data_IF_150191858509
#
_entry.id   IF_150191858509
#
_cell.length_a   1.000
_cell.length_b   1.000
_cell.length_c   1.000
_cell.angle_alpha   90.00
_cell.angle_beta   90.00
_cell.angle_gamma   90.00
#
_symmetry.space_group_name_H-M   'P 1'
#
loop_
_entity.id
_entity.type
_entity.pdbx_description
1 polymer ?
#
# COMPACT_ATOMS: atom_id res chain seq x y z
N UNK A 1 -3.99 -12.67 -19.90
CA UNK A 1 -3.58 -11.58 -20.08
C UNK A 1 -3.48 -10.70 -18.81
N UNK A 2 -2.25 -10.70 -17.88
CA UNK A 2 -2.33 -10.05 -17.14
C UNK A 2 -2.43 -8.94 -17.02
N UNK A 3 -2.66 -7.97 -16.17
CA UNK A 3 -2.85 -6.63 -16.45
C UNK A 3 -1.79 -5.95 -16.11
N UNK A 4 -0.85 -5.14 -16.86
CA UNK A 4 0.41 -4.30 -16.96
C UNK A 4 0.06 -3.58 -15.62
N UNK A 5 0.89 -3.79 -14.68
CA UNK A 5 0.57 -2.75 -13.12
C UNK A 5 1.07 -1.44 -13.49
N UNK A 6 0.53 -0.20 -13.28
CA UNK A 6 0.52 0.86 -13.87
C UNK A 6 1.88 1.48 -13.32
N UNK A 7 2.66 1.77 -13.99
CA UNK A 7 3.92 1.75 -13.72
C UNK A 7 3.96 3.39 -13.56
N UNK A 8 4.09 3.80 -12.05
CA UNK A 8 4.85 5.42 -11.58
C UNK A 8 6.23 4.48 -11.47
N UNK A 9 6.91 3.92 -12.40
CA UNK A 9 8.08 3.61 -12.69
C UNK A 9 9.31 5.10 -13.18
N UNK A 10 9.60 5.73 -12.41
CA UNK A 10 10.65 6.76 -13.37
C UNK A 10 11.77 6.03 -12.46
N UNK A 11 12.42 5.75 -13.75
CA UNK A 11 13.48 5.06 -13.76
C UNK A 11 14.43 5.85 -11.76
N UNK A 12 15.03 4.82 -11.44
CA UNK A 12 15.79 5.55 -10.39
C UNK A 12 15.09 5.49 -9.33
N UNK A 13 13.42 5.77 -9.32
CA UNK A 13 12.82 5.55 -8.32
C UNK A 13 12.02 4.32 -7.83
N UNK A 14 12.43 2.79 -8.49
CA UNK A 14 11.79 2.13 -8.06
C UNK A 14 11.79 1.19 -6.71
N UNK A 15 12.70 1.72 -5.40
CA UNK A 15 13.00 1.49 -4.25
C UNK A 15 11.76 2.16 -3.60
N UNK A 16 11.20 3.51 -4.21
CA UNK A 16 10.37 3.94 -3.35
C UNK A 16 9.17 2.99 -3.53
N UNK A 17 8.70 2.69 -4.81
CA UNK A 17 7.55 1.57 -4.94
C UNK A 17 7.20 0.35 -4.62
N UNK A 18 8.62 -0.09 -3.88
CA UNK A 18 8.78 -1.01 -3.37
C UNK A 18 8.24 -1.05 -1.38
N UNK A 19 9.45 0.05 -1.31
CA UNK A 19 8.71 0.79 0.09
C UNK A 19 7.27 0.24 0.93
N UNK A 20 6.59 1.22 -0.53
CA UNK A 20 5.11 1.13 -0.70
C UNK A 20 4.43 -0.16 -1.05
N UNK A 21 4.67 -1.00 -1.53
CA UNK A 21 4.18 -2.24 -1.89
C UNK A 21 4.70 -3.01 -0.62
N UNK A 22 6.13 -2.75 0.20
CA UNK A 22 6.04 -3.80 1.49
C UNK A 22 5.46 -3.14 2.70
N UNK A 23 5.06 -1.86 2.71
CA UNK A 23 3.97 -1.54 3.89
C UNK A 23 2.40 -1.75 3.32
N UNK A 24 2.18 -1.62 2.44
CA UNK A 24 0.84 -2.74 1.54
C UNK A 24 0.81 -3.91 2.37
N UNK A 25 1.41 -4.38 1.60
CA UNK A 25 1.91 -6.23 2.39
C UNK A 25 1.89 -6.39 3.82
N UNK A 26 2.50 -5.56 4.91
CA UNK A 26 2.36 -5.86 5.80
C UNK A 26 0.83 -5.30 6.44
N UNK A 27 0.00 -4.05 6.29
CA UNK A 27 -1.15 -3.71 6.19
C UNK A 27 -2.18 -5.72 5.89
N UNK A 28 -2.38 -5.65 4.44
CA UNK A 28 -2.76 -6.82 4.08
C UNK A 28 -2.43 -8.00 5.19
N UNK A 29 -1.12 -8.29 5.51
CA UNK A 29 -1.39 -9.43 6.76
C UNK A 29 -1.85 -9.03 7.95
N UNK A 30 -2.04 -8.19 8.03
CA UNK A 30 -2.93 -7.43 9.40
C UNK A 30 -4.15 -7.75 9.42
N UNK A 31 -4.86 -7.48 8.22
CA UNK A 31 -6.16 -7.18 7.55
C UNK A 31 -6.07 -9.06 7.92
N UNK A 32 -5.59 -9.92 7.07
CA UNK A 32 -5.94 -11.71 7.36
C UNK A 32 -6.00 -12.44 8.91
N UNK A 33 -4.68 -11.83 9.57
CA UNK A 33 -4.64 -12.14 10.81
C UNK A 33 -5.86 -12.09 11.81
N UNK A 34 -6.19 -10.44 11.39
CA UNK A 34 -7.64 -10.40 12.12
C UNK A 34 -8.61 -10.89 11.52
N UNK A 35 -9.24 -11.59 10.40
CA UNK A 35 -9.93 -12.22 9.74
C UNK A 35 -10.72 -11.27 9.06
N UNK A 36 -10.59 -9.64 8.68
CA UNK A 36 -11.47 -8.85 7.90
C UNK A 36 -10.97 -9.01 6.59
N UNK A 37 -12.16 -8.83 5.81
CA UNK A 37 -12.65 -9.29 4.85
C UNK A 37 -12.37 -7.87 4.08
N UNK A 38 -11.97 -8.12 2.69
CA UNK A 38 -11.82 -6.96 2.15
C UNK A 38 -12.91 -6.05 1.80
N UNK A 39 -14.21 -6.72 2.02
CA UNK A 39 -15.79 -5.40 1.90
C UNK A 39 -15.49 -4.61 3.39
N UNK A 40 -15.39 -5.69 4.86
CA UNK A 40 -15.23 -4.41 5.72
C UNK A 40 -14.08 -3.19 5.71
N UNK A 41 -12.77 -3.59 4.76
CA UNK A 41 -12.28 -2.84 4.94
C UNK A 41 -12.26 -1.25 3.69
N UNK A 42 -13.29 -2.22 2.67
CA UNK A 42 -13.65 -1.15 1.72
C UNK A 42 -14.46 -0.16 2.38
N UNK A 43 -15.59 -0.33 3.28
CA UNK A 43 -16.49 0.03 4.08
C UNK A 43 -15.64 1.11 4.89
N UNK A 44 -14.29 0.74 5.75
CA UNK A 44 -13.89 1.49 6.39
C UNK A 44 -13.39 3.02 6.03
N UNK A 45 -12.70 2.69 4.85
CA UNK A 45 -12.07 3.23 3.54
C UNK A 45 -13.09 3.85 2.85
N UNK A 46 -14.09 3.98 3.07
CA UNK A 46 -15.40 4.63 2.00
C UNK A 46 -15.04 4.21 0.49
N UNK A 47 -14.81 3.26 0.19
CA UNK A 47 -14.05 2.90 -0.96
C UNK A 47 -14.95 1.23 -1.53
N UNK A 48 -14.75 0.86 -2.48
CA UNK A 48 -15.74 -0.19 -3.12
C UNK A 48 -14.62 -1.46 -2.97
N UNK A 49 -15.10 -2.47 -2.44
CA UNK A 49 -14.34 -4.09 -2.37
C UNK A 49 -13.47 -4.40 -3.72
N UNK A 50 -13.62 -3.79 -4.84
CA UNK A 50 -13.05 -3.84 -6.02
C UNK A 50 -12.17 -3.22 -6.04
N UNK A 51 -11.77 -2.12 -5.60
CA UNK A 51 -10.68 -1.50 -5.38
C UNK A 51 -9.40 -1.01 -4.68
N UNK A 52 -10.23 -2.17 -3.37
CA UNK A 52 -9.14 -2.79 -2.15
C UNK A 52 -9.02 -4.05 -2.59
N UNK A 53 -9.69 -4.68 -3.10
CA UNK A 53 -9.26 -5.98 -4.04
C UNK A 53 -7.60 -5.54 -5.11
N UNK A 54 -7.93 -4.92 -5.97
CA UNK A 54 -7.04 -3.74 -6.82
C UNK A 54 -5.45 -3.32 -6.33
N UNK A 55 -6.03 -2.46 -5.08
CA UNK A 55 -4.88 -2.13 -4.14
C UNK A 55 -3.63 -3.55 -3.79
N UNK A 56 -4.58 -4.39 -3.16
CA UNK A 56 -4.06 -5.76 -2.30
C UNK A 56 -3.45 -6.29 -3.52
N UNK A 57 -3.74 -6.35 -4.69
CA UNK A 57 -3.23 -7.13 -5.89
C UNK A 57 -2.02 -6.05 -6.63
N UNK A 58 -1.64 -5.17 -6.00
CA UNK A 58 -0.95 -4.38 -7.05
C UNK A 58 -1.28 -3.88 -8.05
N UNK A 59 -2.35 -4.23 -8.65
CA UNK A 59 -2.23 -3.21 -10.11
C UNK A 59 -2.58 -1.85 -9.72
N UNK A 60 -2.59 -1.37 -8.54
CA UNK A 60 -2.20 0.58 -8.35
C UNK A 60 -1.16 0.65 -7.02
N UNK A 61 -0.25 1.71 -7.64
CA UNK A 61 0.80 2.45 -6.35
C UNK A 61 -0.31 2.90 -5.63
N UNK A 62 -0.37 2.61 -4.53
CA UNK A 62 -1.14 3.30 -3.63
C UNK A 62 -0.47 4.98 -3.30
N UNK A 63 -1.25 5.96 -3.17
CA UNK A 63 -1.26 7.01 -2.75
C UNK A 63 -0.88 7.00 -1.39
N UNK A 64 0.02 7.99 -0.61
CA UNK A 64 0.11 7.70 1.05
C UNK A 64 -1.12 7.20 1.94
N UNK A 65 -2.11 8.81 1.48
CA UNK A 65 -3.27 9.18 2.09
C UNK A 65 -4.50 7.28 2.15
N UNK A 66 -3.68 6.83 1.30
CA UNK A 66 -4.71 5.21 1.12
C UNK A 66 -4.07 4.17 1.98
N UNK A 67 -2.56 4.62 2.18
CA UNK A 67 -2.07 3.62 3.39
C UNK A 67 -2.63 4.09 4.55
N UNK A 68 -2.57 5.65 4.48
CA UNK A 68 -2.99 5.99 5.81
C UNK A 68 -4.58 5.16 6.59
N UNK A 69 -5.22 5.10 5.69
CA UNK A 69 -6.94 4.86 5.46
C UNK A 69 -7.22 3.52 5.84
N UNK A 70 -6.28 2.92 5.10
CA UNK A 70 -6.26 1.11 4.96
C UNK A 70 -5.84 0.74 6.58
N UNK A 71 -4.39 1.53 7.11
CA UNK A 71 -3.80 1.37 8.57
C UNK A 71 -4.76 1.29 9.77
N UNK A 72 -5.77 2.58 9.55
CA UNK A 72 -6.73 2.96 10.43
C UNK A 72 -8.14 1.72 10.34
N UNK A 73 -8.03 0.97 8.77
CA UNK A 73 -9.18 0.08 8.35
C UNK A 73 -8.84 -0.97 9.52
N UNK A 74 -7.55 -1.12 9.26
CA UNK A 74 -6.80 -2.36 10.40
C UNK A 74 -6.77 -2.10 11.71
N UNK A 75 -6.85 -1.35 12.42
CA UNK A 75 -6.64 -0.63 13.41
C UNK A 75 -4.82 -0.67 13.82
N UNK A 76 -4.46 0.23 12.79
CA UNK A 76 -2.82 0.44 13.33
C UNK A 76 -2.69 2.06 12.24
N UNK A 77 -1.88 2.67 12.70
CA UNK A 77 -1.31 4.24 12.16
C UNK A 77 0.33 3.89 11.65
N UNK A 78 0.08 4.84 10.91
CA UNK A 78 1.20 5.19 9.52
C UNK A 78 1.91 6.47 10.40
N UNK A 79 3.29 6.46 10.90
CA UNK A 79 3.73 7.22 11.08
C UNK A 79 5.48 7.52 10.09
N UNK A 80 5.35 9.01 9.83
CA UNK A 80 6.52 9.16 9.35
C UNK A 80 7.78 9.98 9.30
N UNK A 81 8.71 9.69 9.15
CA UNK A 81 10.12 9.94 9.32
C UNK A 81 10.71 10.58 8.11
N UNK A 82 11.21 11.83 7.98
CA UNK A 82 12.49 12.43 6.97
C UNK A 82 13.55 12.22 7.45
N UNK A 83 14.40 11.18 6.74
CA UNK A 83 15.77 11.15 7.62
C UNK A 83 16.90 10.98 5.81
N UNK A 84 18.03 11.95 6.42
CA UNK A 84 19.11 12.03 5.27
C UNK A 84 18.92 10.43 4.27
N UNK A 85 18.78 11.06 2.44
CA UNK A 85 19.17 10.32 1.43
C UNK A 85 20.94 9.77 1.69
N UNK A 86 21.36 8.93 2.29
CA UNK A 86 23.14 8.15 2.48
C UNK A 86 22.86 7.64 1.03
N UNK A 87 23.61 8.40 0.23
CA UNK A 87 23.93 7.80 -1.16
C UNK A 87 25.21 6.64 -0.85
N UNK A 88 24.89 5.54 -1.35
CA UNK A 88 25.65 5.02 -0.66
C UNK A 88 27.13 5.06 -1.88
N UNK A 89 27.96 5.11 -1.74
CA UNK A 89 29.11 5.40 -2.15
C UNK A 89 29.93 4.37 -3.03
N UNK A 90 30.25 4.58 -4.19
CA UNK A 90 30.47 3.49 -5.46
C UNK A 90 31.18 2.03 -5.18
#
# INVERSE_FOLDING_TARGET
MSPTPRRTSFPGLEHLSDRRRALLDELVSTRRERGLTQTEIAAHMGTSQSAVARLERGDVDPRLSTLERYAEAVGRTVDWTISAHRESSP
#
